data_IF_797488230954
#
_entry.id   IF_797488230954
#
_cell.length_a   1.000
_cell.length_b   1.000
_cell.length_c   1.000
_cell.angle_alpha   90.00
_cell.angle_beta   90.00
_cell.angle_gamma   90.00
#
_symmetry.space_group_name_H-M   'P 1'
#
loop_
_entity.id
_entity.type
_entity.pdbx_description
1 polymer ?
#
# COMPACT_ATOMS: atom_id res chain seq x y z
N UNK A 1 -10.04 -21.70 11.97
CA UNK A 1 -9.45 -21.94 12.80
C UNK A 1 -7.58 -21.64 12.52
N UNK A 2 -7.23 -20.41 13.05
CA UNK A 2 -5.87 -20.10 13.06
C UNK A 2 -4.45 -20.53 13.59
N UNK A 3 -5.16 -21.77 13.85
CA UNK A 3 -4.08 -22.73 15.20
C UNK A 3 -2.93 -23.39 14.48
N UNK A 4 -3.15 -23.43 13.62
CA UNK A 4 -1.92 -24.41 12.80
C UNK A 4 -0.96 -23.71 11.89
N UNK A 5 -0.89 -22.26 12.21
CA UNK A 5 0.51 -21.43 11.40
C UNK A 5 1.39 -21.52 12.59
N UNK A 6 2.37 -22.28 12.22
CA UNK A 6 3.40 -22.21 13.65
C UNK A 6 3.89 -20.69 14.03
N UNK A 7 4.35 -20.65 15.07
CA UNK A 7 4.44 -19.38 15.73
C UNK A 7 5.93 -18.71 15.57
N UNK A 8 6.68 -19.53 14.71
CA UNK A 8 8.05 -19.58 14.34
C UNK A 8 8.03 -18.94 13.18
N UNK A 9 7.06 -19.15 12.09
CA UNK A 9 6.64 -18.62 10.88
C UNK A 9 5.99 -17.61 10.70
N UNK A 10 6.23 -16.49 12.10
CA UNK A 10 5.12 -15.35 12.34
C UNK A 10 6.73 -14.58 12.61
N UNK A 11 7.78 -15.28 13.35
CA UNK A 11 9.10 -14.63 13.47
C UNK A 11 9.74 -14.05 11.79
N UNK A 12 9.99 -12.51 12.38
CA UNK A 12 9.97 -11.86 10.61
C UNK A 12 8.97 -11.57 9.37
N UNK A 13 7.97 -11.87 9.89
CA UNK A 13 6.75 -12.07 9.10
C UNK A 13 6.81 -10.15 8.38
N UNK A 14 6.86 -10.06 6.98
CA UNK A 14 6.79 -8.60 7.09
C UNK A 14 5.20 -7.79 6.95
N UNK A 15 5.41 -6.84 7.05
CA UNK A 15 4.43 -5.85 7.87
C UNK A 15 4.16 -4.89 7.00
N UNK A 16 2.83 -4.72 6.38
CA UNK A 16 2.33 -3.55 6.07
C UNK A 16 1.43 -2.67 6.75
N UNK A 17 1.38 -1.47 6.66
CA UNK A 17 0.94 -0.20 7.59
C UNK A 17 -0.26 0.48 6.59
N UNK A 18 0.20 0.48 5.92
CA UNK A 18 -1.08 1.15 4.63
C UNK A 18 -1.07 2.82 4.58
N UNK A 19 0.54 3.37 4.95
CA UNK A 19 0.56 4.79 5.27
C UNK A 19 1.34 5.14 3.78
N UNK A 20 1.27 4.50 2.95
CA UNK A 20 2.06 4.91 1.69
C UNK A 20 3.61 4.44 1.17
N UNK A 21 4.19 4.25 2.57
CA UNK A 21 5.92 4.14 3.03
C UNK A 21 6.21 3.12 2.61
N UNK A 22 5.45 2.10 1.98
CA UNK A 22 6.03 0.42 1.51
C UNK A 22 5.02 0.13 0.05
N UNK A 23 5.25 0.04 -0.86
CA UNK A 23 5.20 -0.34 -2.19
C UNK A 23 4.39 -1.76 -1.93
N UNK A 24 2.74 -1.38 -2.24
CA UNK A 24 2.23 -3.16 -2.27
C UNK A 24 2.74 -3.99 -3.34
N UNK A 25 2.89 -3.96 -4.37
CA UNK A 25 3.80 -4.68 -4.83
C UNK A 25 5.00 -5.55 -4.45
N UNK A 26 5.84 -4.32 -3.89
CA UNK A 26 7.29 -5.19 -3.00
C UNK A 26 6.31 -5.70 -1.95
N UNK A 27 5.65 -5.06 -1.55
CA UNK A 27 5.51 -6.30 -0.17
C UNK A 27 3.94 -7.44 -0.44
N UNK A 28 3.61 -7.61 -1.40
CA UNK A 28 3.24 -9.04 -2.07
C UNK A 28 3.76 -10.01 -2.32
N UNK A 29 4.65 -9.58 -2.99
CA UNK A 29 6.42 -10.24 -2.83
C UNK A 29 7.39 -11.08 -2.22
N UNK A 30 7.14 -10.21 -1.25
CA UNK A 30 7.97 -9.99 0.34
C UNK A 30 6.80 -11.01 1.24
N UNK A 31 5.82 -11.32 0.99
CA UNK A 31 5.03 -12.08 1.38
C UNK A 31 5.23 -13.78 0.44
N UNK A 32 5.43 -13.49 -0.98
CA UNK A 32 5.42 -14.40 -1.89
C UNK A 32 6.66 -15.44 -1.57
N UNK A 33 7.83 -14.46 -1.00
CA UNK A 33 9.17 -14.84 -1.07
C UNK A 33 9.15 -15.34 0.56
N UNK A 34 8.15 -15.17 1.68
CA UNK A 34 7.95 -15.27 3.17
C UNK A 34 7.38 -17.31 2.87
N UNK A 35 6.17 -17.27 2.05
CA UNK A 35 5.50 -18.19 1.78
C UNK A 35 6.56 -19.23 1.29
N UNK A 36 7.58 -19.65 0.29
CA UNK A 36 8.59 -20.18 -0.34
C UNK A 36 9.67 -20.34 0.83
N UNK A 37 9.98 -19.69 1.81
CA UNK A 37 11.47 -19.85 2.24
C UNK A 37 10.08 -20.89 3.73
N UNK A 38 9.12 -20.82 4.00
CA UNK A 38 8.33 -21.60 5.02
C UNK A 38 7.65 -22.93 4.20
N UNK A 39 8.07 -23.08 3.12
CA UNK A 39 7.69 -24.17 2.50
C UNK A 39 6.27 -24.36 2.45
N UNK A 40 5.57 -23.09 2.32
CA UNK A 40 4.41 -23.54 2.35
C UNK A 40 3.71 -23.34 0.77
N UNK A 41 3.32 -24.67 0.77
CA UNK A 41 2.74 -24.80 -0.34
C UNK A 41 1.38 -25.20 -0.49
N UNK A 42 -0.15 -24.55 0.55
CA UNK A 42 -0.94 -24.43 0.16
C UNK A 42 -1.49 -22.86 0.66
N UNK A 43 -1.89 -22.29 -0.66
CA UNK A 43 -2.26 -21.04 -1.21
C UNK A 43 -2.73 -20.72 0.05
N UNK A 44 -3.62 -21.21 1.00
CA UNK A 44 -4.41 -20.75 2.26
C UNK A 44 -3.20 -20.27 2.93
N UNK A 45 -2.43 -21.43 3.37
CA UNK A 45 -1.58 -20.68 4.41
C UNK A 45 -1.02 -19.11 3.75
N UNK A 46 -0.65 -18.88 2.64
CA UNK A 46 0.02 -17.76 2.32
C UNK A 46 -0.71 -17.12 2.06
N UNK A 47 -1.84 -16.98 1.89
CA UNK A 47 -3.28 -16.06 2.17
C UNK A 47 -3.26 -15.56 4.13
N UNK A 48 -2.90 -16.27 4.31
CA UNK A 48 -3.15 -16.25 5.84
C UNK A 48 -1.55 -15.45 6.70
N UNK A 49 -1.08 -15.41 5.68
CA UNK A 49 0.18 -14.62 6.11
C UNK A 49 0.45 -13.21 5.14
N UNK A 50 -0.15 -13.11 4.40
CA UNK A 50 -1.04 -11.55 3.73
C UNK A 50 -2.16 -11.16 4.61
N UNK A 51 -3.17 -11.58 5.16
CA UNK A 51 -3.64 -10.92 6.02
C UNK A 51 -2.84 -10.80 7.42
N UNK A 52 -2.17 -11.34 7.72
CA UNK A 52 -1.37 -11.28 9.01
C UNK A 52 -0.30 -10.35 8.96
N UNK A 53 0.11 -10.07 8.13
CA UNK A 53 0.89 -8.77 8.03
C UNK A 53 0.56 -7.29 8.04
N UNK A 54 -1.17 -7.63 7.91
CA UNK A 54 -1.47 -6.29 7.52
C UNK A 54 -1.67 -5.43 9.13
N UNK A 55 -1.27 -3.77 8.96
CA UNK A 55 -1.54 -3.12 10.35
C UNK A 55 -1.77 -1.79 10.40
N UNK A 56 -2.43 -0.93 11.07
CA UNK A 56 -2.91 0.19 10.76
C UNK A 56 -4.12 0.26 9.69
N UNK A 57 -3.99 1.58 8.74
CA UNK A 57 -4.84 1.60 7.51
C UNK A 57 -5.35 0.09 7.05
N UNK A 58 -4.10 -0.92 6.58
CA UNK A 58 -4.31 -1.99 5.91
C UNK A 58 -5.31 -2.85 6.84
N UNK A 59 -4.83 -2.63 8.09
CA UNK A 59 -5.72 -3.93 9.08
C UNK A 59 -7.27 -3.34 8.58
N UNK A 60 -7.88 -1.83 8.99
CA UNK A 60 -8.72 -1.41 8.98
C UNK A 60 -9.62 -1.85 7.67
N UNK A 61 -8.81 -1.37 6.73
CA UNK A 61 -9.55 -1.69 5.20
C UNK A 61 -10.12 -3.63 5.30
N UNK A 62 -8.79 -4.49 5.45
CA UNK A 62 -9.21 -5.64 5.63
C UNK A 62 -10.47 -5.90 6.43
N UNK A 63 -11.03 -5.38 7.66
CA UNK A 63 -12.11 -5.49 8.77
C UNK A 63 -13.12 -5.17 8.02
N UNK A 64 -12.99 -3.80 7.13
CA UNK A 64 -14.05 -3.76 6.20
C UNK A 64 -14.82 -3.95 4.84
N UNK A 65 -13.85 -5.12 4.66
CA UNK A 65 -14.68 -5.95 3.55
C UNK A 65 -15.63 -6.70 3.50
N UNK A 66 -16.69 -7.25 3.09
CA UNK A 66 -17.77 -8.19 3.04
C UNK A 66 -17.25 -9.01 3.45
N UNK A 67 -18.10 -10.12 4.15
CA UNK A 67 -16.96 -11.60 4.68
C UNK A 67 -17.03 -12.34 3.44
N UNK A 68 -16.37 -13.36 3.48
CA UNK A 68 -15.72 -14.24 2.50
C UNK A 68 -16.39 -13.75 1.14
N UNK A 69 -15.51 -12.62 0.96
CA UNK A 69 -15.63 -11.70 -0.61
C UNK A 69 -14.19 -12.28 -1.11
N UNK A 70 -13.40 -13.17 -0.40
CA UNK A 70 -12.04 -13.23 -0.87
C UNK A 70 -11.53 -14.51 -0.24
N UNK A 71 -11.80 -15.14 -1.62
CA UNK A 71 -11.14 -17.09 -1.44
C UNK A 71 -9.95 -17.60 -2.05
N UNK A 72 -9.11 -16.44 -2.87
CA UNK A 72 -7.92 -16.87 -3.60
C UNK A 72 -6.96 -15.61 -3.42
N UNK A 73 -5.68 -16.22 -3.19
CA UNK A 73 -4.35 -15.21 -3.62
C UNK A 73 -4.56 -14.13 -4.55
N UNK A 74 -4.76 -14.34 -5.38
CA UNK A 74 -4.82 -13.41 -6.68
C UNK A 74 -6.07 -12.40 -6.47
N UNK A 75 -7.00 -12.62 -5.68
CA UNK A 75 -8.55 -12.04 -5.30
C UNK A 75 -7.81 -10.89 -4.37
N UNK A 76 -7.51 -11.02 -3.03
CA UNK A 76 -6.76 -10.46 -2.21
C UNK A 76 -5.50 -9.84 -2.56
N UNK A 77 -4.37 -10.14 -3.11
CA UNK A 77 -3.59 -9.76 -4.26
C UNK A 77 -4.03 -8.31 -5.24
N UNK A 78 -4.99 -8.56 -5.86
CA UNK A 78 -5.49 -7.28 -6.76
C UNK A 78 -6.39 -6.47 -5.82
N UNK A 79 -7.38 -6.70 -4.90
CA UNK A 79 -8.02 -6.21 -4.53
C UNK A 79 -6.74 -5.06 -3.29
N UNK A 80 -5.97 -5.52 -2.28
CA UNK A 80 -5.01 -4.88 -1.80
C UNK A 80 -4.03 -4.08 -2.76
N UNK A 81 -3.50 -4.32 -4.22
CA UNK A 81 -3.11 -3.70 -5.05
C UNK A 81 -4.03 -2.34 -5.01
N UNK A 82 -5.21 -2.45 -5.56
CA UNK A 82 -5.66 -1.47 -6.21
C UNK A 82 -6.26 -0.69 -5.02
N UNK A 83 -6.26 -0.72 -3.59
CA UNK A 83 -6.45 -0.23 -2.31
C UNK A 83 -5.58 0.77 -2.22
N UNK A 84 -4.23 0.32 -2.37
CA UNK A 84 -2.66 0.84 -2.00
C UNK A 84 -1.99 1.36 -3.34
N UNK A 85 -2.51 0.77 -4.29
CA UNK A 85 -1.51 1.53 -5.20
C UNK A 85 -1.04 3.20 -5.75
N UNK A 86 -2.23 3.90 -5.06
CA UNK A 86 -2.51 5.53 -5.10
C UNK A 86 -1.59 6.34 -3.95
N UNK A 87 -1.33 5.39 -3.01
CA UNK A 87 -0.74 6.13 -1.85
C UNK A 87 0.52 5.99 -2.21
N UNK A 88 1.16 5.05 -3.00
CA UNK A 88 2.19 4.95 -3.73
C UNK A 88 2.72 6.16 -4.61
N UNK A 89 1.82 6.79 -5.72
CA UNK A 89 2.10 7.54 -6.58
C UNK A 89 1.34 8.92 -5.74
N UNK A 90 0.92 8.87 -4.60
CA UNK A 90 0.71 10.25 -3.82
C UNK A 90 2.18 10.99 -3.18
N UNK A 91 3.04 9.24 -2.74
CA UNK A 91 4.59 10.08 -2.14
C UNK A 91 4.96 10.61 -3.48
N UNK A 92 5.21 9.68 -4.75
CA UNK A 92 6.17 10.59 -5.44
C UNK A 92 5.24 11.35 -6.30
N UNK A 93 3.76 12.16 -6.45
CA UNK A 93 3.47 13.47 -6.15
C UNK A 93 3.74 14.69 -5.03
N UNK A 94 3.82 14.28 -4.03
CA UNK A 94 4.34 15.26 -2.57
C UNK A 94 5.81 15.13 -3.14
N UNK A 95 6.56 14.52 -3.45
CA UNK A 95 8.20 14.69 -3.45
C UNK A 95 8.57 15.65 -4.89
N UNK A 96 7.45 15.62 -5.85
CA UNK A 96 7.67 16.59 -7.35
C UNK A 96 6.89 17.53 -6.27
N UNK A 97 5.99 17.58 -5.53
CA UNK A 97 5.32 19.28 -5.55
C UNK A 97 6.62 19.90 -4.63
N UNK A 98 7.50 19.30 -3.64
CA UNK A 98 8.57 19.86 -2.77
C UNK A 98 9.66 20.22 -4.16
N UNK A 99 9.85 19.62 -5.79
CA UNK A 99 11.02 20.38 -6.27
C UNK A 99 10.02 21.14 -7.11
N UNK A 100 8.93 21.51 -7.10
CA UNK A 100 8.57 22.87 -7.78
C UNK A 100 8.88 23.79 -7.47
N UNK A 101 10.44 24.71 -8.26
CA UNK A 101 10.56 25.70 -7.63
C UNK A 101 9.99 27.21 -8.76
N UNK A 102 9.31 28.14 -8.38
CA UNK A 102 9.46 29.27 -9.40
C UNK A 102 11.15 29.93 -10.38
N UNK A 103 10.90 29.67 -11.16
CA UNK A 103 11.87 30.00 -12.14
C UNK A 103 12.49 31.42 -11.99
N UNK A 104 13.61 31.90 -12.54
CA UNK A 104 13.84 33.26 -12.15
C UNK A 104 13.32 34.28 -12.97
N UNK A 105 12.69 33.67 -14.45
CA UNK A 105 12.35 34.40 -15.43
C UNK A 105 10.76 34.24 -15.35
N UNK A 106 9.83 32.93 -14.53
CA UNK A 106 8.86 32.57 -14.56
C UNK A 106 7.31 33.34 -13.74
N UNK A 107 6.35 33.90 -14.73
CA UNK A 107 5.52 34.90 -14.02
C UNK A 107 4.46 33.86 -13.22
N UNK A 108 4.38 34.77 -11.63
CA UNK A 108 3.61 33.90 -10.51
C UNK A 108 2.38 32.83 -10.89
N UNK A 109 1.80 33.49 -12.04
CA UNK A 109 0.52 33.21 -12.49
C UNK A 109 0.97 31.50 -13.34
N UNK A 110 2.30 31.55 -13.75
CA UNK A 110 1.98 30.33 -14.51
C UNK A 110 2.91 29.20 -13.55
N UNK A 111 3.78 29.77 -12.35
CA UNK A 111 4.25 28.97 -11.63
C UNK A 111 3.07 28.45 -10.45
N UNK A 112 1.70 29.30 -10.47
CA UNK A 112 0.22 28.70 -9.53
C UNK A 112 -0.28 27.44 -10.36
N UNK A 113 -0.32 27.89 -11.94
CA UNK A 113 -0.96 26.66 -12.84
C UNK A 113 -0.18 25.53 -12.48
N UNK A 114 1.03 25.50 -12.78
CA UNK A 114 1.79 24.01 -12.57
C UNK A 114 1.82 23.53 -11.16
N UNK A 115 2.10 24.43 -10.04
CA UNK A 115 1.95 24.16 -8.79
C UNK A 115 0.50 23.64 -8.71
N UNK A 116 -0.73 24.16 -8.99
CA UNK A 116 -2.40 23.71 -8.87
C UNK A 116 -2.64 22.32 -9.77
N UNK A 117 -1.78 22.33 -11.39
CA UNK A 117 -1.82 20.70 -11.76
C UNK A 117 -1.43 19.86 -10.83
N UNK A 118 -0.41 20.11 -10.38
CA UNK A 118 0.55 18.76 -9.41
C UNK A 118 -0.56 18.52 -7.86
N UNK A 119 -0.72 20.01 -7.36
CA UNK A 119 -1.53 19.48 -6.43
C UNK A 119 -2.93 19.07 -6.86
N UNK A 120 -3.93 19.28 -7.90
CA UNK A 120 -5.15 18.70 -8.13
C UNK A 120 -5.32 17.25 -7.92
N UNK A 121 -4.08 16.41 -8.79
CA UNK A 121 -3.75 15.21 -8.92
C UNK A 121 -3.67 14.43 -7.21
N UNK A 122 -3.08 15.10 -6.49
CA UNK A 122 -3.33 14.48 -5.22
C UNK A 122 -4.43 14.31 -4.34
N UNK A 123 -5.55 12.91 -4.72
CA UNK A 123 -6.94 12.88 -3.66
C UNK A 123 -6.46 13.50 -2.65
N UNK A 124 -7.78 14.08 -1.89
CA UNK A 124 -8.17 15.12 -1.02
C UNK A 124 -7.60 14.77 0.35
N UNK A 125 -7.76 13.00 0.93
CA UNK A 125 -7.27 12.44 1.68
C UNK A 125 -6.17 12.83 2.15
N UNK A 126 -5.23 13.18 1.14
CA UNK A 126 -3.67 12.86 1.23
C UNK A 126 -3.38 14.38 1.45
N UNK A 127 -3.88 15.61 1.40
CA UNK A 127 -3.50 16.49 0.97
C UNK A 127 -2.96 17.53 2.49
N UNK A 128 -1.83 18.05 2.54
CA UNK A 128 -1.55 18.84 3.47
C UNK A 128 -2.41 19.84 4.42
N UNK A 129 -2.80 19.76 5.61
CA UNK A 129 -4.09 20.51 6.13
C UNK A 129 -3.66 22.17 5.58
N UNK A 130 -4.95 23.09 4.98
CA UNK A 130 -4.75 24.55 4.91
C UNK A 130 -4.50 25.41 5.62
#
# INVERSE_FOLDING_TARGET
QWDDIPKTTLINLPLFNGNGDQSPIDHIQDIANHCAIHNAIEENVCLRFLVLSFRGKAKDWFSSLTPQSISTWDQLGEQFYNRFKENADVIVLMEHLNTIQRASMEYISDFNIRFKRTWHIIHQEFRPSQ
#
